data_IF_421516492567
#
_entry.id   IF_421516492567
#
_cell.length_a   1.000
_cell.length_b   1.000
_cell.length_c   1.000
_cell.angle_alpha   90.00
_cell.angle_beta   90.00
_cell.angle_gamma   90.00
#
_symmetry.space_group_name_H-M   'P 1'
#
loop_
_entity.id
_entity.type
_entity.pdbx_description
1 polymer ?
#
# COMPACT_ATOMS: atom_id res chain seq x y z
N UNK A 1 -8.65 24.94 11.09
CA UNK A 1 -8.52 23.65 10.17
C UNK A 1 -9.71 22.74 11.02
N UNK A 2 -10.62 22.13 9.63
CA UNK A 2 -11.76 21.39 10.38
C UNK A 2 -11.07 19.90 10.66
N UNK A 3 -11.90 19.39 11.83
CA UNK A 3 -11.61 18.17 12.87
C UNK A 3 -11.54 16.87 11.42
N UNK A 4 -12.38 17.15 11.02
CA UNK A 4 -12.32 16.25 9.71
C UNK A 4 -10.88 16.35 8.42
N UNK A 5 -10.48 17.52 8.27
CA UNK A 5 -9.17 17.64 7.91
C UNK A 5 -7.89 16.95 8.44
N UNK A 6 -8.14 17.32 9.60
CA UNK A 6 -6.80 16.85 10.31
C UNK A 6 -6.92 14.98 10.50
N UNK A 7 -8.31 14.24 10.88
CA UNK A 7 -8.40 12.85 9.99
C UNK A 7 -7.87 12.62 8.83
N UNK A 8 -8.88 13.17 7.60
CA UNK A 8 -8.12 12.74 6.95
C UNK A 8 -6.80 13.07 6.16
N UNK A 9 -6.04 13.88 6.96
CA UNK A 9 -4.25 14.46 6.60
C UNK A 9 -3.84 13.22 7.42
N UNK A 10 -4.61 12.87 9.01
CA UNK A 10 -3.58 11.34 9.35
C UNK A 10 -3.62 10.66 8.95
N UNK A 11 -5.01 9.91 8.17
CA UNK A 11 -5.19 8.59 7.32
C UNK A 11 -4.27 9.05 5.79
N UNK A 12 -4.14 9.63 5.21
CA UNK A 12 -2.85 9.98 4.23
C UNK A 12 -1.92 9.80 4.99
N UNK A 13 -1.18 10.25 6.15
CA UNK A 13 0.12 10.17 6.61
C UNK A 13 0.35 8.52 6.69
N UNK A 14 -1.23 7.48 7.28
CA UNK A 14 -0.65 6.05 7.71
C UNK A 14 -0.60 5.43 6.21
N UNK A 15 -1.11 5.94 5.41
CA UNK A 15 -1.18 5.12 3.83
C UNK A 15 0.31 5.34 3.19
N UNK A 16 0.45 6.77 3.20
CA UNK A 16 2.02 7.18 2.75
C UNK A 16 2.85 6.27 3.61
N UNK A 17 2.98 5.97 4.87
CA UNK A 17 3.95 4.37 5.45
C UNK A 17 3.88 3.30 5.12
N UNK A 18 2.64 2.53 5.00
CA UNK A 18 2.36 1.42 4.23
C UNK A 18 2.58 1.16 2.68
N UNK A 19 2.36 2.35 2.05
CA UNK A 19 2.65 1.98 0.54
C UNK A 19 4.40 2.22 0.45
N UNK A 20 4.79 2.88 1.53
CA UNK A 20 6.31 2.63 1.22
C UNK A 20 6.80 1.30 1.95
N UNK A 21 6.61 0.68 2.85
CA UNK A 21 6.26 -0.38 3.08
C UNK A 21 6.17 -1.64 2.55
N UNK A 22 5.25 -1.28 1.62
CA UNK A 22 5.01 -2.04 0.18
C UNK A 22 5.88 -2.41 -1.16
N UNK A 23 6.37 -0.98 -0.83
CA UNK A 23 7.14 -0.70 -1.86
C UNK A 23 8.69 -1.35 -1.30
N UNK A 24 9.17 -1.52 -0.32
CA UNK A 24 10.37 -2.25 0.27
C UNK A 24 10.15 -3.22 0.33
N UNK A 25 9.15 -4.00 0.43
CA UNK A 25 8.57 -5.39 0.43
C UNK A 25 9.10 -5.63 -1.00
N UNK A 26 8.16 -5.52 -2.06
CA UNK A 26 8.25 -5.73 -3.68
C UNK A 26 9.56 -5.57 -3.99
N UNK A 27 10.50 -4.85 -3.54
CA UNK A 27 11.97 -4.53 -3.77
C UNK A 27 13.25 -5.80 -3.37
N UNK A 28 12.03 -6.37 -2.12
CA UNK A 28 12.94 -7.38 -1.28
C UNK A 28 12.45 -8.68 -2.20
N UNK A 29 11.05 -9.08 -2.99
CA UNK A 29 10.80 -10.27 -3.83
C UNK A 29 11.34 -10.28 -4.89
N UNK A 30 11.52 -9.07 -5.29
CA UNK A 30 12.23 -9.37 -6.90
C UNK A 30 14.03 -9.48 -6.61
N UNK A 31 14.38 -8.87 -5.02
CA UNK A 31 16.02 -9.76 -5.10
C UNK A 31 15.87 -11.25 -4.54
N UNK A 32 14.91 -11.34 -3.92
CA UNK A 32 14.34 -13.00 -3.61
C UNK A 32 14.31 -13.82 -4.98
N UNK A 33 13.09 -13.64 -6.11
CA UNK A 33 13.55 -14.42 -7.58
C UNK A 33 14.70 -13.83 -8.36
N UNK A 34 15.48 -13.10 -7.63
CA UNK A 34 17.03 -13.46 -8.85
C UNK A 34 17.87 -14.36 -7.84
N UNK A 35 17.86 -13.93 -6.52
CA UNK A 35 19.03 -15.35 -5.62
C UNK A 35 18.29 -17.13 -5.83
N UNK A 36 16.76 -16.90 -5.72
CA UNK A 36 16.49 -18.31 -6.22
C UNK A 36 16.59 -19.01 -7.80
N UNK A 37 17.04 -17.70 -8.51
CA UNK A 37 17.31 -18.04 -10.08
C UNK A 37 18.47 -18.62 -10.09
N UNK A 38 19.84 -17.58 -9.19
CA UNK A 38 20.51 -18.07 -9.32
C UNK A 38 21.29 -19.53 -8.11
N UNK A 39 20.55 -19.64 -7.44
CA UNK A 39 20.75 -21.20 -6.60
C UNK A 39 20.41 -22.30 -7.80
N UNK A 40 19.26 -22.14 -8.15
CA UNK A 40 18.55 -22.84 -9.41
C UNK A 40 20.22 -22.95 -11.02
N UNK A 41 20.41 -22.53 -11.13
CA UNK A 41 21.32 -21.92 -12.11
C UNK A 41 22.90 -22.81 -11.46
N UNK A 42 23.19 -22.58 -10.38
CA UNK A 42 24.41 -23.55 -9.37
C UNK A 42 24.16 -24.75 -9.07
N UNK A 43 22.96 -25.30 -9.07
CA UNK A 43 22.52 -26.39 -8.71
C UNK A 43 22.07 -27.32 -10.50
N UNK A 44 22.15 -26.42 -10.93
CA UNK A 44 22.43 -27.22 -12.39
C UNK A 44 23.79 -27.36 -12.39
N UNK A 45 24.74 -26.33 -13.05
CA UNK A 45 26.21 -25.86 -13.01
C UNK A 45 26.77 -27.54 -12.16
N UNK A 46 26.54 -27.96 -10.79
CA UNK A 46 26.62 -28.82 -9.94
C UNK A 46 26.35 -30.61 -10.42
N UNK A 47 25.21 -30.21 -11.31
CA UNK A 47 24.49 -31.51 -11.40
C UNK A 47 25.32 -31.66 -12.71
N UNK A 48 25.17 -31.21 -13.96
CA UNK A 48 26.13 -30.77 -15.38
C UNK A 48 27.35 -31.40 -15.14
N UNK A 49 28.37 -30.60 -14.08
CA UNK A 49 29.63 -31.22 -13.59
C UNK A 49 29.70 -32.55 -13.09
N UNK A 50 28.37 -33.12 -12.14
CA UNK A 50 28.67 -34.34 -11.74
C UNK A 50 28.67 -35.61 -12.57
N UNK A 51 27.44 -35.52 -13.75
CA UNK A 51 27.71 -36.50 -14.72
C UNK A 51 28.95 -36.59 -15.69
N UNK A 52 29.25 -35.27 -16.19
CA UNK A 52 30.71 -35.17 -16.93
C UNK A 52 31.83 -35.81 -16.28
N UNK A 53 31.72 -35.70 -15.15
CA UNK A 53 33.30 -36.50 -14.01
C UNK A 53 32.95 -38.15 -13.90
N UNK A 54 31.31 -38.04 -14.38
CA UNK A 54 31.09 -39.69 -14.32
C UNK A 54 31.21 -40.29 -15.46
N UNK A 55 31.48 -39.45 -16.55
CA UNK A 55 31.78 -39.96 -18.17
C UNK A 55 33.14 -40.21 -18.52
N UNK A 56 34.35 -39.46 -17.48
CA UNK A 56 35.66 -39.07 -17.73
C UNK A 56 36.50 -39.81 -17.34
N UNK A 57 36.48 -39.57 -15.67
CA UNK A 57 37.32 -40.33 -14.37
C UNK A 57 36.19 -39.98 -13.26
N UNK A 58 36.04 -40.87 -12.82
CA UNK A 58 34.95 -40.64 -11.66
C UNK A 58 36.24 -41.02 -10.19
N UNK A 59 35.97 -39.74 -10.01
CA UNK A 59 36.45 -39.48 -8.94
C UNK A 59 35.65 -39.28 -7.42
N UNK A 60 35.19 -40.41 -6.73
CA UNK A 60 34.13 -40.35 -5.82
C UNK A 60 33.88 -39.23 -4.90
N UNK A 61 35.42 -38.40 -4.50
CA UNK A 61 35.45 -37.48 -3.43
C UNK A 61 34.85 -36.33 -4.15
N UNK A 62 35.00 -35.57 -4.97
CA UNK A 62 34.84 -34.76 -6.32
C UNK A 62 33.01 -35.02 -6.42
N UNK A 63 32.57 -36.05 -6.39
CA UNK A 63 31.15 -35.89 -7.04
C UNK A 63 30.25 -36.17 -5.55
N UNK A 64 31.01 -36.39 -4.18
CA UNK A 64 30.36 -36.45 -3.01
C UNK A 64 30.12 -35.14 -2.45
N UNK A 65 31.51 -33.91 -2.40
CA UNK A 65 31.25 -32.74 -2.56
C UNK A 65 30.74 -31.73 -3.34
N UNK A 66 30.16 -32.04 -4.41
CA UNK A 66 29.36 -31.55 -5.47
C UNK A 66 28.21 -31.94 -4.65
N UNK A 67 27.82 -32.78 -4.68
CA UNK A 67 26.73 -33.29 -4.17
C UNK A 67 25.90 -32.96 -2.82
N UNK A 68 26.63 -33.00 -1.70
CA UNK A 68 26.67 -31.86 -0.81
C UNK A 68 26.54 -30.31 -1.00
N UNK A 69 27.13 -29.96 -1.77
CA UNK A 69 27.02 -28.44 -2.41
C UNK A 69 25.52 -28.40 -2.62
N UNK A 70 24.76 -29.41 -4.24
CA UNK A 70 23.88 -29.19 -4.32
C UNK A 70 22.84 -29.43 -3.60
N UNK A 71 22.43 -30.49 -2.18
CA UNK A 71 22.02 -30.46 -0.77
C UNK A 71 21.77 -29.33 -0.19
N UNK A 72 23.24 -28.78 0.05
CA UNK A 72 22.81 -27.12 0.92
C UNK A 72 22.28 -25.76 -0.23
N UNK A 73 22.51 -26.24 -1.29
CA UNK A 73 21.70 -25.07 -2.33
C UNK A 73 20.71 -25.46 -2.43
N UNK A 74 19.41 -26.76 -2.38
CA UNK A 74 18.54 -27.09 -2.23
C UNK A 74 18.05 -26.64 -0.97
N UNK A 75 18.26 -27.22 0.09
CA UNK A 75 17.80 -26.28 1.68
C UNK A 75 18.26 -24.56 1.72
N UNK A 76 18.81 -24.29 0.87
CA UNK A 76 18.66 -23.20 1.18
C UNK A 76 17.54 -22.04 0.14
N UNK A 77 17.57 -22.67 -1.31
CA UNK A 77 16.21 -22.06 -2.35
C UNK A 77 14.77 -22.31 -1.64
N UNK A 78 15.07 -23.64 -0.85
CA UNK A 78 13.79 -24.04 0.06
C UNK A 78 13.54 -23.03 0.84
N UNK A 79 14.31 -22.28 1.72
CA UNK A 79 14.06 -21.69 3.02
C UNK A 79 13.28 -19.89 1.76
N UNK A 80 14.47 -19.95 1.17
CA UNK A 80 13.92 -18.61 0.22
C UNK A 80 13.23 -18.65 -0.39
N UNK A 81 12.25 -19.78 -0.82
CA UNK A 81 10.71 -20.08 -1.62
C UNK A 81 10.22 -19.86 -0.11
N UNK A 82 9.69 -20.35 0.97
CA UNK A 82 9.15 -19.72 1.93
C UNK A 82 9.00 -18.48 2.53
N UNK A 83 10.37 -17.87 2.51
CA UNK A 83 9.89 -16.31 2.62
C UNK A 83 9.79 -15.51 1.77
N UNK A 84 9.58 -16.00 0.30
CA UNK A 84 9.15 -15.68 -0.86
C UNK A 84 7.54 -15.33 -0.54
N UNK A 85 6.78 -16.65 0.17
CA UNK A 85 5.37 -16.80 0.09
C UNK A 85 5.01 -15.98 0.98
N UNK A 86 6.06 -15.66 2.03
CA UNK A 86 5.58 -14.96 3.57
C UNK A 86 5.36 -13.58 2.97
N UNK A 87 6.84 -13.15 1.97
CA UNK A 87 6.03 -11.72 1.50
C UNK A 87 4.94 -11.21 0.74
N UNK A 88 4.23 -12.27 0.09
CA UNK A 88 3.29 -12.39 -0.80
C UNK A 88 2.12 -12.42 0.84
N UNK A 89 2.15 -13.16 1.35
CA UNK A 89 1.01 -13.08 2.49
C UNK A 89 1.01 -11.68 2.97
N UNK A 90 2.27 -10.82 3.49
CA UNK A 90 2.25 -9.74 4.01
C UNK A 90 1.77 -8.34 2.87
N UNK A 91 2.11 -8.54 1.69
CA UNK A 91 2.09 -7.44 1.15
C UNK A 91 0.18 -7.57 0.70
N UNK A 92 -0.53 -8.90 0.60
CA UNK A 92 -1.69 -8.76 0.77
C UNK A 92 -2.35 -8.12 1.90
N UNK A 93 -1.89 -8.73 3.15
CA UNK A 93 -2.28 -7.47 4.57
C UNK A 93 -2.27 -6.37 4.59
N UNK A 94 -0.91 -5.92 3.40
CA UNK A 94 -0.70 -4.07 3.64
C UNK A 94 -1.49 -3.90 2.91
N UNK A 95 -1.64 -4.35 1.44
CA UNK A 95 -2.89 -3.91 0.66
C UNK A 95 -4.37 -3.79 1.03
N UNK A 96 -4.97 -4.54 1.98
CA UNK A 96 -5.93 -4.37 2.35
C UNK A 96 -5.89 -3.38 3.76
N UNK A 97 -4.96 -2.79 4.35
CA UNK A 97 -5.15 -2.35 5.33
C UNK A 97 -5.10 -0.75 4.65
N UNK A 98 -4.28 -0.46 3.46
CA UNK A 98 -4.49 0.60 2.68
C UNK A 98 -5.57 0.97 1.83
N UNK A 99 -6.26 -0.39 1.81
CA UNK A 99 -7.98 0.04 1.49
C UNK A 99 -8.38 0.66 2.59
N UNK A 100 -8.27 -0.33 3.52
CA UNK A 100 -9.32 0.07 4.80
C UNK A 100 -9.16 1.82 4.78
N UNK A 101 -7.82 1.91 5.07
CA UNK A 101 -7.38 3.61 5.76
C UNK A 101 -7.71 4.50 4.37
N UNK A 102 -8.04 4.09 3.07
CA UNK A 102 -8.36 4.83 2.28
C UNK A 102 -10.01 5.12 2.52
N UNK A 103 -10.92 4.27 2.77
CA UNK A 103 -12.03 4.26 2.94
C UNK A 103 -12.16 4.88 3.93
N UNK A 104 -11.69 5.23 5.52
CA UNK A 104 -11.71 5.99 6.71
C UNK A 104 -11.44 7.20 5.96
N UNK A 105 -10.55 7.65 5.07
CA UNK A 105 -10.07 8.99 4.52
C UNK A 105 -10.99 9.58 3.60
N UNK A 106 -11.38 8.74 2.83
CA UNK A 106 -12.63 9.10 2.19
C UNK A 106 -14.08 9.46 3.10
N UNK A 107 -14.25 8.40 3.85
CA UNK A 107 -15.38 9.06 4.95
C UNK A 107 -15.38 10.47 5.48
N UNK A 108 -13.74 10.80 6.14
CA UNK A 108 -13.89 12.37 6.77
C UNK A 108 -13.83 13.21 5.37
N UNK A 109 -13.57 13.41 4.60
CA UNK A 109 -13.65 13.95 3.11
C UNK A 109 -15.35 14.27 3.08
N UNK A 110 -15.87 12.96 2.63
CA UNK A 110 -17.64 13.05 2.25
C UNK A 110 -18.13 14.05 3.83
N UNK A 111 -17.31 13.89 5.06
CA UNK A 111 -18.25 14.80 6.03
C UNK A 111 -17.63 15.69 5.45
N UNK A 112 -16.58 16.45 5.80
CA UNK A 112 -15.85 17.96 5.75
C UNK A 112 -16.63 18.73 4.51
N UNK A 113 -16.82 17.91 3.44
CA UNK A 113 -17.70 18.91 2.09
C UNK A 113 -19.33 18.95 2.29
N UNK A 114 -19.86 17.69 3.19
CA UNK A 114 -21.24 17.79 3.78
C UNK A 114 -21.16 19.47 5.04
N UNK A 115 -20.52 19.25 5.47
CA UNK A 115 -20.20 20.33 6.65
C UNK A 115 -20.19 21.61 5.99
N UNK A 116 -19.37 21.86 4.81
CA UNK A 116 -18.68 22.91 4.37
C UNK A 116 -20.54 23.53 3.21
N UNK A 117 -20.78 22.45 2.32
CA UNK A 117 -22.39 22.86 1.83
C UNK A 117 -22.74 23.46 2.84
N UNK A 118 -23.69 22.99 4.11
CA UNK A 118 -24.15 23.31 4.78
C UNK A 118 -24.42 24.43 5.69
N UNK A 119 -23.05 24.46 5.86
CA UNK A 119 -22.54 26.31 6.29
C UNK A 119 -22.86 27.17 5.04
N UNK A 120 -22.94 27.06 3.73
CA UNK A 120 -22.99 27.90 2.92
C UNK A 120 -24.21 27.51 2.53
N UNK A 121 -25.04 26.59 2.29
CA UNK A 121 -26.68 26.78 2.85
C UNK A 121 -27.32 27.70 3.98
N UNK A 122 -26.84 27.16 5.00
CA UNK A 122 -27.63 28.15 5.99
C UNK A 122 -27.21 30.02 5.99
N UNK A 123 -25.53 29.96 5.58
CA UNK A 123 -25.52 31.52 5.16
C UNK A 123 -26.66 32.31 4.29
N UNK A 124 -26.37 31.27 2.99
CA UNK A 124 -27.21 32.03 2.05
C UNK A 124 -28.98 32.14 2.47
N UNK A 125 -29.12 31.29 3.66
CA UNK A 125 -31.06 31.48 3.91
C UNK A 125 -30.60 32.66 5.07
N UNK A 126 -29.80 32.86 6.06
CA UNK A 126 -29.81 34.43 6.97
C UNK A 126 -29.33 35.15 5.64
N UNK A 127 -28.85 35.73 4.76
CA UNK A 127 -28.69 36.64 3.74
C UNK A 127 -30.36 36.76 3.24
N UNK A 128 -30.64 36.06 2.45
CA UNK A 128 -32.09 36.11 1.96
C UNK A 128 -33.04 37.09 3.47
N UNK A 129 -33.40 36.22 4.34
CA UNK A 129 -34.07 36.53 5.38
C UNK A 129 -33.60 37.94 6.10
N UNK A 130 -32.34 38.38 5.98
CA UNK A 130 -31.61 39.56 6.13
C UNK A 130 -32.32 40.65 4.84
N UNK A 131 -32.18 40.44 3.83
CA UNK A 131 -32.94 40.63 2.67
C UNK A 131 -34.37 41.40 2.61
N UNK A 132 -35.13 40.12 2.88
CA UNK A 132 -36.62 40.22 3.26
C UNK A 132 -36.80 41.05 4.19
N UNK A 133 -36.33 41.17 5.74
CA UNK A 133 -36.54 41.88 6.68
C UNK A 133 -35.98 43.44 6.50
N UNK A 134 -35.25 43.80 5.08
CA UNK A 134 -34.75 45.39 5.16
C UNK A 134 -36.00 45.65 3.95
N UNK A 135 -36.87 44.90 2.89
CA UNK A 135 -37.46 45.34 2.31
C UNK A 135 -38.89 45.25 2.81
N UNK A 136 -39.14 44.78 3.92
CA UNK A 136 -40.53 44.95 4.48
C UNK A 136 -40.12 46.25 5.98
N UNK A 137 -39.18 46.43 6.25
CA UNK A 137 -38.73 47.94 6.95
C UNK A 137 -38.77 48.82 6.33
N UNK A 138 -38.31 49.04 4.97
CA UNK A 138 -38.71 49.97 4.30
C UNK A 138 -40.20 50.20 3.61
N UNK A 139 -40.49 49.44 3.26
CA UNK A 139 -41.89 48.83 2.90
C UNK A 139 -42.96 49.86 4.15
N UNK A 140 -43.03 49.26 5.62
CA UNK A 140 -43.93 50.15 6.42
C UNK A 140 -43.20 51.53 6.67
N UNK A 141 -41.97 51.65 6.68
CA UNK A 141 -41.48 53.15 6.53
C UNK A 141 -42.21 54.08 5.37
N UNK A 142 -42.18 53.76 4.43
CA UNK A 142 -42.84 54.17 2.90
C UNK A 142 -44.23 54.79 2.63
N UNK A 143 -44.75 53.68 3.88
CA UNK A 143 -46.61 53.74 4.20
C UNK A 143 -46.94 54.48 5.16
N UNK A 144 -45.75 55.44 5.82
CA UNK A 144 -46.26 56.18 6.59
C UNK A 144 -46.24 57.69 5.95
N UNK A 145 -47.31 58.39 5.09
CA UNK A 145 -47.54 59.36 5.21
C UNK A 145 -48.62 59.94 6.16
N UNK A 146 -47.81 61.26 6.83
CA UNK A 146 -48.54 62.29 7.57
C UNK A 146 -49.74 62.47 7.64
#
# INVERSE_FOLDING_TARGET
>A
MSIWQTLSNRESAVIGKLRTQQDALDMQKKKLAARIKDIDKYIFEYSTGIRDESEINFDIQKVQDKLKMISQLTDARGQLTKFDAQCDLNLTQLSSQIVNHEVERMKFEKIRLQKKENAEKLEKRIDVKNLDEVALRNFLTNESPL
#
